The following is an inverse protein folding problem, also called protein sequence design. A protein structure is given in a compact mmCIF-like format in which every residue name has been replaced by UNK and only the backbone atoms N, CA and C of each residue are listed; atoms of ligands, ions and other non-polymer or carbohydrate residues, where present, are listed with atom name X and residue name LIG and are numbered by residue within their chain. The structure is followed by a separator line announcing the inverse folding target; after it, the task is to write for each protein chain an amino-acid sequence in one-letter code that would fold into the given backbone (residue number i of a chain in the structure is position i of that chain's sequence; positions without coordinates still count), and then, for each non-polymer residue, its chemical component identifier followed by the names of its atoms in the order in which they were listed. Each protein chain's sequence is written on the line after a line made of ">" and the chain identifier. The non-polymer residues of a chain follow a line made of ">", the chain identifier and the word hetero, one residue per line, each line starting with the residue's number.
data_IF_681265030586
#
_entry.id   IF_681265030586
#
_cell.length_a   1.000
_cell.length_b   1.000
_cell.length_c   1.000
_cell.angle_alpha   90.00
_cell.angle_beta   90.00
_cell.angle_gamma   90.00
#
_symmetry.space_group_name_H-M   'P 1'
#
loop_
_entity.id
_entity.type
_entity.pdbx_description
1 polymer ?
#
# COMPACT_ATOMS: atom_id res chain seq x y z
N UNK A 1 -8.34 -14.39 -38.60
CA UNK A 1 -9.91 -14.90 -36.84
C UNK A 1 -8.67 -13.80 -36.18
N UNK A 2 -9.33 -12.82 -35.35
CA UNK A 2 -8.53 -12.18 -34.58
C UNK A 2 -8.12 -12.38 -33.12
N UNK A 3 -7.22 -13.08 -32.63
CA UNK A 3 -6.65 -13.49 -31.61
C UNK A 3 -7.45 -13.47 -30.41
N UNK A 4 -7.77 -11.62 -30.54
CA UNK A 4 -8.60 -11.26 -29.11
C UNK A 4 -10.21 -12.24 -28.99
N UNK A 5 -10.58 -12.60 -29.88
CA UNK A 5 -12.06 -12.90 -29.56
C UNK A 5 -11.97 -13.89 -28.84
N UNK A 6 -11.16 -15.05 -28.42
CA UNK A 6 -10.86 -15.71 -27.47
C UNK A 6 -10.83 -15.70 -26.01
N UNK A 7 -10.18 -14.40 -26.38
CA UNK A 7 -9.73 -14.29 -24.51
C UNK A 7 -11.34 -13.98 -23.88
N UNK A 8 -10.78 -14.62 -22.60
CA UNK A 8 -11.87 -14.44 -21.48
C UNK A 8 -11.76 -12.82 -20.95
N UNK A 9 -12.61 -12.24 -19.95
CA UNK A 9 -12.69 -10.58 -19.51
C UNK A 9 -11.17 -10.31 -18.84
N UNK A 10 -10.79 -11.56 -17.85
CA UNK A 10 -9.36 -11.28 -17.21
C UNK A 10 -8.30 -11.36 -18.18
N UNK A 11 -8.41 -11.99 -18.92
CA UNK A 11 -7.02 -12.25 -20.12
C UNK A 11 -7.15 -11.25 -20.57
N UNK A 12 -8.11 -10.20 -21.17
CA UNK A 12 -7.86 -8.97 -21.26
C UNK A 12 -7.49 -7.71 -20.71
N UNK A 13 -7.59 -8.11 -19.44
CA UNK A 13 -7.36 -6.81 -18.66
C UNK A 13 -6.25 -7.51 -18.35
N UNK A 14 -5.65 -8.33 -18.15
CA UNK A 14 -4.21 -8.53 -17.80
C UNK A 14 -3.57 -8.15 -18.84
N UNK A 15 -3.31 -8.29 -20.35
CA UNK A 15 -2.67 -8.26 -21.57
C UNK A 15 -2.82 -6.44 -21.85
N UNK A 16 -3.98 -5.70 -21.34
CA UNK A 16 -4.41 -4.79 -21.65
C UNK A 16 -3.55 -3.79 -20.23
N UNK A 17 -3.35 -4.34 -19.16
CA UNK A 17 -2.85 -3.84 -17.49
C UNK A 17 -0.95 -3.74 -18.23
N UNK A 18 -0.82 -4.60 -18.81
CA UNK A 18 0.44 -5.04 -19.42
C UNK A 18 1.07 -4.12 -19.96
N UNK A 19 0.27 -3.80 -21.68
CA UNK A 19 0.44 -2.72 -22.62
C UNK A 19 0.35 -1.25 -22.16
N UNK A 20 -0.16 -0.81 -21.17
CA UNK A 20 -0.19 0.41 -20.19
C UNK A 20 1.24 0.31 -19.60
N UNK A 21 1.77 -0.50 -18.91
CA UNK A 21 2.67 -0.75 -18.03
C UNK A 21 3.95 -0.38 -18.98
N UNK A 22 4.20 -1.36 -19.77
CA UNK A 22 5.28 -1.21 -21.42
C UNK A 22 5.65 0.06 -21.68
N UNK A 23 4.25 0.38 -22.21
CA UNK A 23 3.77 2.26 -22.49
C UNK A 23 4.47 2.86 -21.68
N UNK A 24 4.41 3.07 -20.36
CA UNK A 24 4.70 3.78 -19.30
C UNK A 24 6.40 3.34 -19.09
N UNK A 25 7.16 2.54 -19.96
CA UNK A 25 8.31 1.86 -19.43
C UNK A 25 8.82 1.37 -18.48
N UNK A 26 7.66 0.91 -17.99
CA UNK A 26 8.46 -0.50 -17.34
C UNK A 26 8.22 -1.88 -18.23
N UNK A 27 9.65 -2.63 -17.08
CA UNK A 27 9.79 -4.00 -17.42
C UNK A 27 9.52 -5.23 -17.18
N UNK A 28 9.04 -6.15 -17.51
CA UNK A 28 8.50 -7.34 -16.86
C UNK A 28 9.78 -7.91 -15.84
N UNK A 29 9.64 -8.07 -14.65
CA UNK A 29 10.36 -8.65 -13.58
C UNK A 29 9.98 -10.11 -13.73
N UNK A 30 10.62 -11.33 -14.21
CA UNK A 30 10.45 -12.46 -14.22
C UNK A 30 10.70 -13.22 -12.56
N UNK A 31 9.91 -13.73 -11.74
CA UNK A 31 9.83 -14.08 -10.46
C UNK A 31 10.10 -15.68 -10.63
N UNK A 32 11.06 -16.34 -9.64
CA UNK A 32 10.44 -17.77 -9.03
C UNK A 32 9.62 -17.93 -8.41
N UNK A 33 8.93 -18.84 -8.03
CA UNK A 33 7.81 -19.25 -7.58
C UNK A 33 8.30 -19.66 -5.64
N UNK A 34 9.03 -19.94 -5.66
CA UNK A 34 9.53 -20.36 -4.64
C UNK A 34 11.89 -19.94 -4.09
N UNK A 35 11.43 -19.60 -3.07
CA UNK A 35 12.82 -19.38 -2.46
C UNK A 35 13.54 -19.58 -1.51
N UNK A 36 14.54 -19.79 -0.87
CA UNK A 36 15.11 -20.31 0.10
C UNK A 36 14.31 -19.55 1.65
N UNK A 37 13.79 -20.84 2.47
CA UNK A 37 13.05 -20.35 3.60
C UNK A 37 13.88 -18.83 4.39
N UNK A 38 15.25 -19.33 4.90
CA UNK A 38 15.83 -18.13 5.69
C UNK A 38 15.64 -16.78 5.04
N UNK A 39 15.49 -16.98 3.57
CA UNK A 39 15.16 -15.16 3.14
C UNK A 39 14.37 -14.83 3.69
N UNK A 40 13.17 -15.38 3.94
CA UNK A 40 11.77 -15.28 4.82
C UNK A 40 11.80 -14.70 6.28
N UNK A 41 12.91 -16.12 6.87
CA UNK A 41 13.01 -15.44 7.94
C UNK A 41 13.95 -14.43 8.31
N UNK A 42 14.79 -13.73 7.39
CA UNK A 42 15.56 -13.05 7.60
C UNK A 42 15.12 -11.35 7.36
N UNK A 43 13.89 -11.41 6.87
CA UNK A 43 12.71 -10.17 6.39
C UNK A 43 11.52 -10.18 7.13
N UNK A 44 11.55 -10.85 8.46
CA UNK A 44 9.88 -11.31 8.72
C UNK A 44 9.48 -9.71 8.71
N UNK A 45 9.94 -8.54 8.57
CA UNK A 45 9.53 -7.54 9.52
C UNK A 45 8.33 -7.19 7.70
N UNK A 46 8.78 -7.91 6.27
CA UNK A 46 8.33 -7.54 5.14
C UNK A 46 6.72 -8.27 5.05
N UNK A 47 6.93 -9.64 5.84
CA UNK A 47 5.75 -10.20 5.90
C UNK A 47 4.44 -10.09 6.42
N UNK A 48 3.42 -9.27 5.82
CA UNK A 48 2.08 -9.51 6.16
C UNK A 48 1.52 -10.35 6.77
N UNK A 49 2.04 -11.74 6.88
CA UNK A 49 1.43 -12.93 7.24
C UNK A 49 2.85 -13.71 7.80
N UNK A 50 2.61 -14.50 9.29
CA UNK A 50 3.30 -15.35 10.06
C UNK A 50 3.24 -16.50 9.22
N UNK A 51 2.65 -17.18 8.18
CA UNK A 51 2.39 -18.21 7.62
C UNK A 51 2.79 -18.34 6.40
N UNK A 52 4.33 -18.53 6.12
CA UNK A 52 4.91 -18.87 4.96
C UNK A 52 4.74 -20.43 4.39
N UNK A 53 4.17 -20.71 3.73
CA UNK A 53 4.29 -21.90 3.14
C UNK A 53 5.64 -22.62 2.58
N UNK A 54 6.19 -23.69 3.22
CA UNK A 54 7.56 -24.18 3.10
C UNK A 54 7.55 -25.53 2.94
N UNK A 55 8.48 -26.28 2.48
CA UNK A 55 8.50 -27.53 2.28
C UNK A 55 10.24 -27.53 1.86
N UNK A 56 10.49 -28.84 1.58
CA UNK A 56 12.15 -29.54 1.72
C UNK A 56 12.23 -30.02 0.36
N UNK A 57 13.02 -29.36 -0.50
CA UNK A 57 13.44 -29.83 -1.68
C UNK A 57 14.42 -30.92 -1.86
N UNK A 58 14.79 -31.48 -2.88
CA UNK A 58 15.19 -33.16 -3.30
C UNK A 58 16.97 -32.81 -2.25
N UNK A 59 17.43 -31.79 -2.22
CA UNK A 59 18.52 -31.60 -1.32
C UNK A 59 18.57 -31.37 -0.01
N UNK A 60 17.53 -31.85 0.39
CA UNK A 60 17.69 -31.13 2.00
C UNK A 60 16.95 -29.69 2.19
N UNK A 61 17.11 -28.88 1.83
CA UNK A 61 17.12 -27.32 1.96
C UNK A 61 15.73 -26.85 2.21
N UNK A 62 15.23 -26.31 3.25
CA UNK A 62 13.93 -25.91 3.61
C UNK A 62 13.40 -24.48 1.92
N UNK A 63 12.39 -24.87 1.58
CA UNK A 63 12.43 -23.95 0.79
C UNK A 63 10.61 -23.34 0.92
N UNK A 64 10.37 -22.11 0.60
CA UNK A 64 9.00 -21.33 0.70
C UNK A 64 8.74 -21.02 -0.16
N UNK A 65 7.12 -21.05 -0.81
CA UNK A 65 6.26 -20.54 -1.70
C UNK A 65 6.21 -18.60 -1.41
N UNK A 66 6.41 -18.33 -2.65
CA UNK A 66 6.25 -16.77 -2.42
C UNK A 66 5.29 -16.30 -1.61
N UNK A 67 5.54 -15.60 -0.45
CA UNK A 67 4.34 -15.17 -0.29
C UNK A 67 4.06 -13.53 -0.38
N UNK A 68 4.69 -12.86 -1.03
CA UNK A 68 5.02 -11.51 -1.44
C UNK A 68 6.26 -11.30 -2.79
N UNK A 69 5.17 -10.14 -2.97
CA UNK A 69 5.92 -9.74 -5.02
C UNK A 69 7.29 -8.67 -4.10
N UNK A 70 7.13 -7.24 -3.59
CA UNK A 70 7.72 -6.48 -3.36
C UNK A 70 9.27 -7.28 -3.00
N UNK A 71 9.17 -7.96 -1.83
CA UNK A 71 10.33 -8.31 -1.36
C UNK A 71 11.38 -9.35 -2.09
N UNK A 72 10.88 -9.94 -3.14
CA UNK A 72 11.15 -10.19 -3.79
C UNK A 72 12.00 -9.77 -5.25
N UNK A 73 11.28 -8.66 -5.20
CA UNK A 73 11.92 -7.59 -6.40
C UNK A 73 13.15 -7.40 -5.74
N UNK A 74 12.92 -6.34 -4.44
CA UNK A 74 13.88 -5.76 -3.90
C UNK A 74 15.11 -6.29 -3.79
N UNK A 75 15.11 -7.61 -3.21
CA UNK A 75 16.45 -8.58 -3.05
C UNK A 75 16.77 -9.00 -4.20
N UNK A 76 16.79 -8.50 -5.50
CA UNK A 76 17.17 -8.58 -6.84
C UNK A 76 17.32 -7.54 -7.19
N UNK A 77 16.68 -6.44 -7.20
CA UNK A 77 16.88 -4.56 -7.44
C UNK A 77 18.69 -4.71 -7.31
N UNK A 78 19.06 -3.95 -8.21
CA UNK A 78 20.46 -4.15 -7.85
C UNK A 78 20.81 -3.14 -7.05
N UNK A 79 21.31 -3.24 -5.88
CA UNK A 79 21.92 -2.14 -4.58
C UNK A 79 22.65 -1.03 -5.57
N UNK A 80 22.52 -0.28 -6.23
CA UNK A 80 23.48 0.61 -6.45
C UNK A 80 23.24 1.15 -8.15
N UNK A 81 22.41 0.87 -8.50
CA UNK A 81 22.08 1.60 -10.24
C UNK A 81 21.53 2.98 -9.67
N UNK A 82 22.29 3.74 -10.57
CA UNK A 82 22.25 5.44 -10.45
C UNK A 82 20.81 5.43 -10.93
N UNK A 83 20.17 6.13 -10.85
CA UNK A 83 18.47 6.65 -11.25
C UNK A 83 17.29 5.65 -11.04
N UNK A 84 15.97 5.93 -11.81
CA UNK A 84 14.52 4.80 -11.01
C UNK A 84 14.56 3.92 -12.23
N UNK A 85 14.40 2.59 -11.81
CA UNK A 85 14.01 1.76 -11.64
C UNK A 85 12.02 0.99 -12.42
N UNK A 86 12.19 1.40 -13.43
CA UNK A 86 10.51 0.89 -13.47
C UNK A 86 10.38 -0.88 -13.99
N UNK A 87 10.01 -1.74 -12.81
CA UNK A 87 9.81 -2.36 -13.42
C UNK A 87 8.08 -2.97 -13.25
N UNK A 88 7.34 -4.37 -13.73
CA UNK A 88 6.03 -4.77 -13.46
C UNK A 88 6.58 -6.72 -13.62
N UNK A 89 5.06 -6.64 -13.07
CA UNK A 89 5.10 -8.00 -12.61
C UNK A 89 3.31 -8.58 -12.84
N UNK A 90 3.34 -9.93 -13.52
CA UNK A 90 2.19 -10.55 -13.04
C UNK A 90 2.61 -12.50 -12.67
N UNK A 91 2.71 -12.39 -11.68
CA UNK A 91 2.79 -13.22 -10.48
C UNK A 91 2.02 -14.06 -9.45
N UNK A 92 2.12 -15.10 -9.13
CA UNK A 92 1.07 -15.40 -7.96
C UNK A 92 2.15 -15.26 -6.37
N UNK A 93 1.22 -15.24 -5.67
CA UNK A 93 1.81 -15.03 -4.20
C UNK A 93 0.73 -16.52 -3.29
N UNK A 94 1.24 -16.97 -2.55
CA UNK A 94 0.91 -17.91 -2.36
C UNK A 94 0.89 -17.48 -0.37
N UNK A 95 -0.82 -17.58 0.30
CA UNK A 95 -0.69 -17.41 1.59
C UNK A 95 -1.82 -18.61 2.31
N UNK A 96 -1.33 -18.60 3.85
CA UNK A 96 -2.50 -19.25 4.60
C UNK A 96 -3.72 -18.02 5.14
N UNK A 97 -4.66 -18.49 4.60
CA UNK A 97 -6.28 -17.81 4.97
C UNK A 97 -5.91 -17.49 6.69
N UNK A 98 -6.68 -16.49 6.85
CA UNK A 98 -6.51 -16.25 8.56
C UNK A 98 -7.73 -17.21 9.06
N UNK A 99 -9.15 -17.20 8.40
CA UNK A 99 -10.09 -17.98 8.67
C UNK A 99 -10.58 -19.72 8.88
N UNK A 100 -9.39 -20.29 8.11
CA UNK A 100 -9.90 -21.46 7.81
C UNK A 100 -8.28 -22.16 7.73
N UNK A 101 -7.37 -21.43 7.46
CA UNK A 101 -5.90 -22.25 7.40
C UNK A 101 -5.80 -22.74 6.16
N UNK A 102 -6.47 -22.42 5.34
CA UNK A 102 -6.22 -23.04 3.82
C UNK A 102 -5.49 -22.67 3.22
N UNK A 103 -5.06 -23.12 1.73
CA UNK A 103 -3.83 -22.75 1.23
C UNK A 103 -4.34 -21.71 0.23
N UNK A 104 -4.09 -20.42 -0.35
CA UNK A 104 -4.62 -19.40 -1.46
C UNK A 104 -3.46 -19.31 -2.33
N UNK A 105 -3.69 -19.24 -2.97
CA UNK A 105 -2.98 -18.92 -4.67
C UNK A 105 -3.50 -17.86 -5.05
N UNK A 106 -3.03 -16.24 -5.02
CA UNK A 106 -3.28 -15.16 -5.38
C UNK A 106 -2.57 -14.44 -6.27
N UNK A 107 -3.30 -14.44 -7.26
CA UNK A 107 -2.80 -13.61 -8.75
C UNK A 107 -2.61 -12.10 -8.51
N UNK A 108 -1.36 -11.60 -8.71
CA UNK A 108 -1.10 -10.38 -8.96
C UNK A 108 -0.71 -10.04 -9.84
N UNK A 109 -1.15 -8.63 -10.61
CA UNK A 109 -0.61 -7.84 -11.38
C UNK A 109 -0.14 -6.37 -10.83
N UNK A 110 1.11 -5.93 -10.85
CA UNK A 110 1.17 -4.39 -10.50
C UNK A 110 2.63 -3.98 -10.71
N UNK A 111 3.06 -2.64 -10.73
CA UNK A 111 3.98 -2.47 -10.52
C UNK A 111 5.12 -1.88 -9.48
N UNK A 112 6.60 -1.80 -9.49
CA UNK A 112 7.65 -1.06 -8.85
C UNK A 112 8.05 -0.36 -9.42
N UNK A 113 8.30 0.51 -8.93
CA UNK A 113 8.83 2.28 -9.07
C UNK A 113 10.22 2.33 -7.42
N UNK A 114 11.49 1.87 -8.35
CA UNK A 114 12.56 1.66 -7.23
C UNK A 114 13.51 2.68 -7.51
N UNK A 115 14.33 3.43 -6.32
CA UNK A 115 15.32 4.66 -6.59
C UNK A 115 14.59 5.61 -5.69
N UNK A 116 15.30 6.66 -6.10
CA UNK A 116 15.13 8.41 -5.87
C UNK A 116 14.06 8.53 -6.10
N UNK A 117 12.82 8.58 -5.90
CA UNK A 117 11.86 8.65 -5.93
C UNK A 117 10.89 10.13 -5.83
N UNK A 118 10.71 11.05 -7.09
CA UNK A 118 10.14 12.16 -6.78
C UNK A 118 8.72 12.60 -6.59
N UNK A 119 8.13 13.45 -6.63
CA UNK A 119 6.90 13.81 -7.17
C UNK A 119 6.39 13.50 -8.05
N UNK A 120 7.20 13.31 -9.52
CA UNK A 120 6.49 12.80 -11.00
C UNK A 120 6.36 11.31 -10.71
N UNK A 121 7.11 10.77 -10.44
CA UNK A 121 7.54 9.14 -9.82
C UNK A 121 6.78 8.80 -9.26
N UNK A 122 6.03 9.23 -8.29
CA UNK A 122 4.89 8.99 -6.84
C UNK A 122 3.21 8.99 -8.14
N UNK A 123 3.32 10.72 -8.84
CA UNK A 123 2.00 10.81 -9.62
C UNK A 123 1.41 9.64 -10.42
N UNK A 124 3.04 9.63 -11.04
CA UNK A 124 2.72 8.34 -12.40
C UNK A 124 2.65 7.18 -12.02
N UNK A 125 2.91 6.36 -10.87
CA UNK A 125 1.98 5.06 -10.26
C UNK A 125 1.03 5.30 -9.68
N UNK A 126 0.88 6.84 -9.30
CA UNK A 126 -1.23 7.01 -8.86
C UNK A 126 -1.76 6.84 -10.42
N UNK A 127 -1.20 7.49 -11.50
CA UNK A 127 -2.08 7.65 -12.62
C UNK A 127 -2.27 6.33 -12.91
N UNK A 128 -1.21 5.39 -13.01
CA UNK A 128 -1.33 4.01 -13.20
C UNK A 128 -2.61 3.21 -12.70
N UNK A 129 -2.44 3.16 -11.43
CA UNK A 129 -3.21 2.56 -10.02
C UNK A 129 -4.84 3.12 -10.89
N UNK A 130 -4.81 4.71 -10.82
CA UNK A 130 -6.64 4.93 -11.37
C UNK A 130 -6.87 4.12 -12.86
N UNK A 131 -5.41 4.49 -14.41
CA UNK A 131 -5.99 4.04 -15.32
C UNK A 131 -5.69 2.22 -15.24
N UNK A 132 -5.50 1.12 -14.32
CA UNK A 132 -5.42 0.17 -14.08
C UNK A 132 -7.13 -0.28 -13.21
N UNK A 133 -7.66 0.12 -12.48
CA UNK A 133 -8.94 0.29 -12.19
C UNK A 133 -10.11 1.03 -13.42
N UNK A 134 -9.73 1.84 -14.04
CA UNK A 134 -10.40 2.18 -15.64
C UNK A 134 -10.64 1.17 -16.04
N UNK A 135 -9.50 0.34 -16.49
CA UNK A 135 -9.45 -0.98 -17.35
C UNK A 135 -10.21 -2.26 -17.00
N UNK A 136 -10.80 -1.95 -15.57
CA UNK A 136 -11.44 -3.32 -15.44
C UNK A 136 -13.04 -3.05 -15.68
N UNK A 137 -13.68 -1.66 -15.97
CA UNK A 137 -14.76 -0.95 -16.71
C UNK A 137 -15.46 -1.57 -15.79
N UNK A 138 -15.22 -1.06 -14.20
CA UNK A 138 -16.23 -0.96 -12.89
C UNK A 138 -16.04 0.71 -12.88
N UNK A 139 -17.29 0.93 -11.82
CA UNK A 139 -17.33 1.97 -11.25
C UNK A 139 -15.98 1.99 -10.02
N UNK A 140 -15.13 2.83 -9.54
CA UNK A 140 -14.37 2.84 -8.88
C UNK A 140 -14.04 4.41 -8.22
N UNK A 141 -12.81 4.39 -7.20
CA UNK A 141 -12.64 5.31 -6.78
C UNK A 141 -11.49 4.92 -5.94
N UNK A 142 -10.20 5.91 -6.41
CA UNK A 142 -8.69 5.46 -5.68
C UNK A 142 -8.78 6.39 -4.25
N UNK A 143 -9.01 5.75 -3.02
CA UNK A 143 -8.76 6.25 -1.62
C UNK A 143 -7.36 6.48 -1.41
N UNK A 144 -6.79 7.84 -0.86
CA UNK A 144 -5.34 7.72 -0.60
C UNK A 144 -4.95 8.31 0.70
N UNK A 145 -4.33 7.63 1.25
CA UNK A 145 -3.61 8.08 2.87
C UNK A 145 -2.22 8.49 2.55
N UNK A 146 -1.56 8.74 3.88
CA UNK A 146 -0.38 9.58 4.35
C UNK A 146 -0.04 8.51 5.76
N UNK A 147 0.90 7.54 5.86
CA UNK A 147 1.41 6.77 7.18
C UNK A 147 1.72 7.68 7.31
N UNK A 148 2.51 8.78 7.62
CA UNK A 148 3.05 10.13 8.39
C UNK A 148 2.16 11.05 9.14
N UNK A 149 1.45 11.04 8.56
CA UNK A 149 0.21 11.61 9.00
C UNK A 149 -0.67 10.96 10.33
N UNK A 150 -0.65 9.63 10.19
CA UNK A 150 -1.25 8.79 11.58
C UNK A 150 -0.38 8.80 12.22
N UNK A 151 0.78 8.23 11.70
CA UNK A 151 2.09 7.86 12.54
C UNK A 151 2.62 9.05 13.54
N UNK A 152 2.92 10.06 12.78
CA UNK A 152 3.09 11.52 13.48
C UNK A 152 2.26 11.78 14.63
N UNK A 153 1.16 11.60 14.76
CA UNK A 153 -0.08 11.59 15.39
C UNK A 153 -0.41 10.67 16.57
N UNK A 154 -0.06 9.21 16.38
CA UNK A 154 0.65 8.42 17.82
C UNK A 154 1.70 8.98 18.38
N UNK A 155 2.70 9.30 17.40
CA UNK A 155 4.20 9.40 18.16
C UNK A 155 3.95 10.70 18.92
N UNK A 156 3.28 11.96 18.93
CA UNK A 156 3.14 12.80 19.57
C UNK A 156 2.17 12.78 20.66
N UNK A 157 1.34 11.22 20.48
CA UNK A 157 0.47 11.48 21.69
C UNK A 157 1.32 10.13 22.80
N UNK A 158 2.30 9.89 22.38
CA UNK A 158 3.31 9.07 23.27
C UNK A 158 2.85 7.42 23.01
N UNK A 159 2.20 6.71 21.94
CA UNK A 159 1.77 5.60 21.56
C UNK A 159 2.47 4.95 20.97
N UNK A 160 3.60 3.88 21.34
CA UNK A 160 4.13 3.55 20.05
C UNK A 160 3.81 1.88 20.68
N UNK A 161 4.80 0.57 19.83
CA UNK A 161 4.59 -0.07 19.85
C UNK A 161 2.82 -1.07 20.24
N UNK A 162 2.81 -2.20 21.01
CA UNK A 162 1.37 -2.38 20.90
C UNK A 162 0.24 -1.42 20.93
N UNK A 163 0.40 -0.65 21.39
CA UNK A 163 -0.78 0.34 21.68
C UNK A 163 -0.85 1.05 20.31
N UNK A 164 0.13 1.81 19.69
CA UNK A 164 0.11 1.89 18.19
C UNK A 164 -0.64 1.20 17.57
N UNK A 165 -0.34 0.05 17.24
CA UNK A 165 -1.10 -1.42 16.78
C UNK A 165 -2.08 -1.13 16.88
N UNK A 166 -2.68 -1.49 18.50
CA UNK A 166 -3.78 -1.95 18.97
C UNK A 166 -4.89 -0.15 18.09
N UNK A 167 -4.02 0.82 18.42
CA UNK A 167 -5.19 2.07 17.47
C UNK A 167 -5.21 2.03 16.24
N UNK A 168 -4.45 1.78 15.62
CA UNK A 168 -4.70 1.45 13.88
C UNK A 168 -4.91 0.74 14.09
N UNK A 169 -5.22 -0.76 14.45
CA UNK A 169 -6.59 -1.53 14.21
C UNK A 169 -8.12 -1.05 13.95
N UNK A 170 -8.10 -0.34 14.94
CA UNK A 170 -9.57 0.34 15.45
C UNK A 170 -10.03 2.18 14.49
N UNK A 171 -8.84 1.97 13.98
CA UNK A 171 -9.01 3.56 13.10
C UNK A 171 -9.34 2.56 11.52
N UNK A 172 -8.48 1.37 11.19
CA UNK A 172 -8.55 0.29 10.56
C UNK A 172 -9.68 0.12 10.31
N UNK A 173 -10.51 -0.12 11.24
CA UNK A 173 -12.27 -0.99 11.86
C UNK A 173 -12.83 0.12 11.67
N UNK A 174 -12.79 1.62 11.05
CA UNK A 174 -13.43 2.87 11.69
C UNK A 174 -14.46 2.83 12.72
N UNK A 175 -13.69 1.88 13.99
CA UNK A 175 -14.37 1.93 15.41
C UNK A 175 -13.66 3.25 16.35
N UNK A 176 -14.71 4.26 15.65
CA UNK A 176 -14.18 5.51 16.67
C UNK A 176 -14.56 5.41 18.17
N UNK A 177 -15.50 4.77 18.38
CA UNK A 177 -16.26 4.17 20.23
C UNK A 177 -15.13 3.97 20.16
N UNK A 178 -15.15 2.38 20.38
CA UNK A 178 -13.70 1.96 20.84
C UNK A 178 -12.53 2.56 20.99
N UNK A 179 -12.14 2.91 19.94
CA UNK A 179 -10.83 4.06 19.70
C UNK A 179 -10.93 4.73 21.07
N UNK A 180 -11.82 5.81 21.12
CA UNK A 180 -11.77 6.97 22.31
C UNK A 180 -11.87 6.06 23.45
N UNK A 181 -12.94 5.00 24.16
CA UNK A 181 -12.24 4.65 25.39
C UNK A 181 -11.15 3.91 25.53
N UNK A 182 -10.73 3.28 24.63
CA UNK A 182 -9.35 2.94 24.51
C UNK A 182 -7.93 3.67 24.97
N UNK A 183 -8.10 4.75 24.31
CA UNK A 183 -7.16 5.91 24.37
C UNK A 183 -7.53 6.58 25.79
N UNK A 184 -9.09 6.76 26.38
CA UNK A 184 -8.96 7.34 27.82
C UNK A 184 -8.55 6.42 28.56
N UNK A 185 -8.39 4.93 28.34
CA UNK A 185 -8.06 4.21 29.88
C UNK A 185 -6.69 3.79 29.51
N UNK A 186 -5.80 4.54 28.63
CA UNK A 186 -4.44 4.49 28.67
C UNK A 186 -4.23 6.15 29.05
N UNK A 187 -5.28 6.41 29.56
CA UNK A 187 -4.79 8.02 29.93
C UNK A 187 -4.39 9.07 28.91
N UNK A 188 -4.66 8.86 27.30
CA UNK A 188 -3.91 9.51 26.28
C UNK A 188 -4.36 10.96 26.90
N UNK A 189 -3.76 12.65 26.63
CA UNK A 189 -3.79 13.53 27.24
C UNK A 189 -5.69 14.42 25.97
N UNK A 190 -6.34 14.81 26.64
CA UNK A 190 -7.93 14.81 25.57
C UNK A 190 -7.50 15.33 24.32
N UNK A 191 -6.33 16.58 24.59
CA UNK A 191 -6.10 16.95 23.14
C UNK A 191 -5.29 15.94 21.84
N UNK A 192 -5.02 14.89 22.08
CA UNK A 192 -4.07 14.10 21.29
C UNK A 192 -5.73 12.89 21.09
N UNK A 193 -5.91 12.84 22.44
CA UNK A 193 -7.15 11.15 22.19
C UNK A 193 -8.12 11.78 21.15
N UNK A 194 -8.51 12.97 21.34
CA UNK A 194 -9.96 13.61 20.47
C UNK A 194 -9.55 14.09 18.88
N UNK A 195 -8.18 14.19 18.45
CA UNK A 195 -7.27 14.05 17.31
C UNK A 195 -7.23 12.53 16.41
N UNK A 196 -6.94 11.93 17.68
CA UNK A 196 -6.72 10.12 17.00
C UNK A 196 -8.21 9.84 16.35
N UNK A 197 -8.79 9.99 17.42
CA UNK A 197 -10.12 9.69 17.25
C UNK A 197 -11.17 10.24 16.28
N UNK A 198 -11.04 11.14 15.88
CA UNK A 198 -10.92 11.80 14.31
C UNK A 198 -10.79 11.17 13.12
N UNK A 199 -9.32 10.53 13.41
CA UNK A 199 -9.06 9.37 12.04
C UNK A 199 -10.05 8.68 11.36
N UNK A 200 -10.47 7.83 11.85
CA UNK A 200 -11.71 7.00 11.20
C UNK A 200 -12.80 7.74 10.24
N UNK A 201 -12.86 8.68 10.96
CA UNK A 201 -13.97 9.95 9.70
C UNK A 201 -13.29 10.59 9.16
N UNK A 202 -12.15 10.80 9.41
CA UNK A 202 -10.97 11.79 8.19
C UNK A 202 -11.28 11.14 6.72
N UNK A 203 -12.12 11.69 6.11
CA UNK A 203 -12.56 11.00 4.61
C UNK A 203 -13.08 11.94 4.25
N UNK A 204 -13.20 12.33 2.66
CA UNK A 204 -13.76 12.83 1.95
C UNK A 204 -12.86 13.56 0.54
N UNK A 205 -13.79 14.45 0.20
CA UNK A 205 -12.96 15.40 -1.23
C UNK A 205 -11.78 15.68 -0.83
N UNK A 206 -10.13 15.62 -1.74
CA UNK A 206 -9.26 16.11 -0.96
C UNK A 206 -9.02 17.24 -0.58
N UNK A 207 -9.66 18.58 -1.31
CA UNK A 207 -9.30 20.13 -0.62
C UNK A 207 -9.99 20.12 0.52
N UNK A 208 -11.27 19.67 1.10
CA UNK A 208 -12.26 19.31 2.18
C UNK A 208 -11.13 18.73 3.16
N UNK A 209 -11.08 17.38 2.87
CA UNK A 209 -9.99 16.60 4.18
C UNK A 209 -8.73 17.13 4.19
N UNK A 210 -7.77 17.83 3.47
CA UNK A 210 -6.61 18.43 3.30
C UNK A 210 -6.86 19.57 4.54
N UNK A 211 -8.07 20.25 4.00
CA UNK A 211 -8.05 21.68 5.35
C UNK A 211 -8.51 20.59 6.90
N UNK A 212 -9.59 19.71 6.92
CA UNK A 212 -9.78 19.03 8.31
C UNK A 212 -8.49 18.40 8.59
N UNK A 213 -7.62 18.00 8.08
CA UNK A 213 -6.39 17.17 8.30
C UNK A 213 -5.24 18.05 8.61
N UNK A 214 -5.16 19.34 8.32
CA UNK A 214 -4.74 20.77 8.73
C UNK A 214 -5.04 21.28 10.24
N UNK A 215 -6.28 20.91 10.64
CA UNK A 215 -6.77 21.40 12.03
C UNK A 215 -6.36 20.74 12.66
N UNK A 216 -6.19 19.07 12.66
CA UNK A 216 -6.07 18.16 13.47
C UNK A 216 -3.92 18.28 13.36
N UNK A 217 -3.43 18.48 12.30
CA UNK A 217 -1.97 18.44 12.21
C UNK A 217 -0.95 18.95 13.55
N UNK A 218 -0.17 18.27 14.33
CA UNK A 218 0.54 18.92 15.31
C UNK A 218 1.82 17.82 14.80
N UNK A 219 2.90 18.88 15.35
CA UNK A 219 4.37 19.20 14.42
C UNK A 219 4.52 19.09 13.24
N UNK A 220 5.87 18.88 12.82
CA UNK A 220 6.20 19.20 11.43
C UNK A 220 5.81 17.62 10.25
N UNK A 221 6.14 16.77 10.94
CA UNK A 221 5.28 15.09 10.43
C UNK A 221 4.22 15.22 9.76
N UNK A 222 3.20 15.48 10.08
CA UNK A 222 2.28 15.82 10.04
C UNK A 222 1.78 16.83 8.97
N UNK A 223 2.56 18.07 8.99
CA UNK A 223 2.58 19.48 8.21
C UNK A 223 3.48 18.73 6.96
N UNK A 224 4.19 18.05 6.82
CA UNK A 224 5.10 17.48 5.32
C UNK A 224 4.25 17.19 4.53
N UNK A 225 2.98 15.61 5.55
CA UNK A 225 2.23 14.75 4.89
C UNK A 225 1.23 15.63 4.46
N UNK A 226 0.81 16.33 4.67
CA UNK A 226 -0.48 17.44 4.29
C UNK A 226 0.13 18.40 2.90
N UNK A 227 1.51 18.81 2.81
CA UNK A 227 2.09 19.13 1.90
C UNK A 227 2.37 18.03 0.76
N UNK A 228 2.61 17.09 1.37
CA UNK A 228 3.25 15.95 -0.07
C UNK A 228 1.65 15.72 -0.57
N UNK A 229 0.85 15.55 0.12
CA UNK A 229 -1.10 15.33 -0.46
C UNK A 229 -1.38 16.10 -1.19
N UNK A 230 -1.16 17.59 -0.93
CA UNK A 230 -1.42 18.68 -1.64
C UNK A 230 -0.71 18.82 -2.79
N UNK A 231 0.56 19.19 -2.88
CA UNK A 231 1.85 18.70 -4.48
C UNK A 231 1.17 17.45 -4.85
N UNK A 232 0.56 16.32 -4.76
CA UNK A 232 0.47 15.35 -5.27
C UNK A 232 -1.05 15.51 -5.94
N UNK A 233 -1.70 16.29 -5.31
CA UNK A 233 -3.19 16.72 -5.87
C UNK A 233 -3.63 17.50 -6.49
N UNK A 234 -2.64 18.66 -6.60
CA UNK A 234 -1.88 19.72 -8.08
C UNK A 234 -1.38 18.70 -9.53
N UNK A 235 -1.01 17.69 -9.11
CA UNK A 235 -0.36 17.06 -10.00
C UNK A 235 -1.56 16.35 -10.68
N UNK A 236 -2.30 15.59 -10.00
CA UNK A 236 -3.74 14.42 -10.31
C UNK A 236 -4.66 15.78 -10.76
N UNK A 237 -4.73 16.91 -10.57
CA UNK A 237 -5.40 18.02 -11.07
C UNK A 237 -4.83 18.40 -12.61
N UNK A 238 -3.49 18.32 -12.69
CA UNK A 238 -3.07 18.98 -14.30
C UNK A 238 -3.20 17.76 -15.15
N UNK A 239 -3.69 16.41 -14.54
CA UNK A 239 -3.66 15.31 -15.19
C UNK A 239 -5.00 15.25 -15.82
N UNK A 240 -6.03 16.54 -14.81
CA UNK A 240 -7.56 15.61 -15.08
C UNK A 240 -8.02 14.93 -14.46
N UNK A 241 -7.46 13.99 -12.99
CA UNK A 241 -7.85 12.54 -12.84
C UNK A 241 -8.07 12.86 -11.34
N UNK A 242 -8.49 14.54 -11.18
CA UNK A 242 -8.87 14.78 -9.54
C UNK A 242 -10.04 14.43 -9.19
N UNK A 243 -10.98 14.04 -10.05
CA UNK A 243 -12.36 13.21 -9.74
C UNK A 243 -12.61 11.70 -9.30
N UNK A 244 -11.40 10.82 -9.56
CA UNK A 244 -10.91 9.44 -9.38
C UNK A 244 -10.53 9.60 -8.07
N UNK A 245 -10.17 10.44 -7.20
CA UNK A 245 -9.02 10.32 -6.19
C UNK A 245 -10.29 11.36 -4.48
N UNK A 246 -9.72 10.11 -3.46
CA UNK A 246 -10.32 11.03 -2.42
C UNK A 246 -9.35 10.72 -1.23
N UNK A 247 -9.50 11.35 0.01
CA UNK A 247 -8.87 11.24 1.08
C UNK A 247 -9.68 10.58 1.70
N UNK A 248 -8.69 9.38 2.60
CA UNK A 248 -9.11 7.99 3.95
C UNK A 248 -8.35 7.91 4.48
N UNK A 249 -7.92 8.74 5.62
CA UNK A 249 -6.82 8.16 6.50
C UNK A 249 -7.25 7.34 7.52
N UNK A 250 -8.02 6.82 7.31
CA UNK A 250 -8.68 5.55 8.08
C UNK A 250 -7.52 4.22 7.21
N UNK A 251 -7.41 4.23 5.70
CA UNK A 251 -6.59 3.28 5.60
C UNK A 251 -4.78 3.70 5.64
N UNK A 252 -4.18 2.72 6.62
CA UNK A 252 -3.52 2.36 7.38
C UNK A 252 -2.84 0.73 6.81
N UNK A 253 -1.48 1.27 6.99
CA UNK A 253 -0.77 -0.12 6.58
C UNK A 253 0.28 -0.44 7.89
N UNK A 254 0.93 -1.31 7.91
CA UNK A 254 1.74 -1.50 8.64
C UNK A 254 3.21 -0.76 8.51
N UNK A 255 3.39 0.39 9.51
CA UNK A 255 4.41 1.49 9.43
C UNK A 255 5.89 1.03 9.50
N UNK A 256 6.68 -0.32 9.96
CA UNK A 256 7.52 -0.47 9.53
C UNK A 256 8.21 -1.16 8.42
N UNK A 257 6.89 -0.92 7.87
CA UNK A 257 6.89 -1.56 5.73
C UNK A 257 6.57 -0.12 5.38
N UNK A 258 5.63 0.57 5.79
CA UNK A 258 4.96 1.55 5.13
C UNK A 258 5.36 3.01 5.41
N UNK A 259 5.87 3.77 4.55
CA UNK A 259 6.14 5.25 5.87
C UNK A 259 5.73 6.63 4.67
N UNK A 260 5.31 6.26 3.61
CA UNK A 260 4.84 7.69 2.97
C UNK A 260 2.83 7.32 2.50
N UNK A 261 2.84 7.22 1.37
CA UNK A 261 1.76 7.52 0.98
C UNK A 261 1.09 5.85 0.65
N UNK A 262 -0.25 5.68 1.01
CA UNK A 262 -0.52 4.47 0.94
C UNK A 262 -2.53 4.82 0.19
N UNK A 263 -2.60 4.02 -0.39
CA UNK A 263 -3.73 3.69 -1.65
C UNK A 263 -4.35 2.63 -1.97
N UNK A 264 -5.88 2.73 -1.94
CA UNK A 264 -6.66 1.39 -2.10
C UNK A 264 -7.61 1.65 -3.21
N UNK A 265 -7.96 1.03 -3.99
CA UNK A 265 -8.85 0.94 -5.13
C UNK A 265 -10.38 0.40 -5.12
#
# INVERSE_FOLDING_TARGET
>A
MQTIDVLNARERLVLSLRALYEGCGYVRFPMRRFEEYAFYLENKSFLTSESVLSFTNANGRLMALKPDVTLSIVKRAHAGSEGVEKLYYHESVYRVAATDHEFTEIEQIGVELLGDIDLYGTGEVLRLAIESLRGTGLAYVLDVSHMGFAGGLMAAAGLEGERREAAFRLVRHKNAHELRAMLLAWQVAPFYAERIAALPTLAGSVPETLKRAADLAVGSEMTQAIGELSKLYGVLEALGLQACVRLDFSILNDLDYYSGLVFQG
#
